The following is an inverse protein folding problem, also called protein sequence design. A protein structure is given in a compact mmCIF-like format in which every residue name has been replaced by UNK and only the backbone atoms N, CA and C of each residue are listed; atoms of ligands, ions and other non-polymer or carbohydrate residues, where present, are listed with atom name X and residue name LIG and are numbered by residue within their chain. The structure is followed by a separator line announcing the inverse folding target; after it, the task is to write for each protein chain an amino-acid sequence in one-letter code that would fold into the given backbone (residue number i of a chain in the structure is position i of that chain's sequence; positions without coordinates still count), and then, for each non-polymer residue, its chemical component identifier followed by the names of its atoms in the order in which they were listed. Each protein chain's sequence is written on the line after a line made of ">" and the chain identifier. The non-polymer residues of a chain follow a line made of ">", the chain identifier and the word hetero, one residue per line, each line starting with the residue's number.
data_IF_778760357074
#
_entry.id   IF_778760357074
#
_cell.length_a   1.000
_cell.length_b   1.000
_cell.length_c   1.000
_cell.angle_alpha   90.00
_cell.angle_beta   90.00
_cell.angle_gamma   90.00
#
_symmetry.space_group_name_H-M   'P 1'
#
loop_
_entity.id
_entity.type
_entity.pdbx_description
1 polymer ?
#
# COMPACT_ATOMS: atom_id res chain seq x y z
N UNK A 1 -12.05 -4.21 -8.68
CA UNK A 1 -11.46 -5.80 -7.77
C UNK A 1 -9.50 -4.81 -8.82
N UNK A 2 -8.69 -4.29 -7.40
CA UNK A 2 -7.76 -3.96 -8.03
C UNK A 2 -6.58 -4.45 -8.57
N UNK A 3 -5.90 -3.92 -9.31
CA UNK A 3 -4.65 -4.74 -9.92
C UNK A 3 -3.82 -5.84 -10.04
N UNK A 4 -3.87 -5.59 -8.48
CA UNK A 4 -3.27 -7.12 -8.09
C UNK A 4 -4.46 -7.90 -6.94
N UNK A 5 -5.39 -7.89 -7.02
CA UNK A 5 -6.92 -9.15 -6.68
C UNK A 5 -6.28 -9.38 -5.15
N UNK A 6 -6.23 -8.10 -4.35
CA UNK A 6 -6.21 -8.31 -2.80
C UNK A 6 -7.86 -7.64 -2.50
N UNK A 7 -8.58 -7.57 -3.29
CA UNK A 7 -9.97 -6.93 -2.70
C UNK A 7 -10.72 -5.94 -2.42
N UNK A 8 -9.03 -4.87 -2.83
CA UNK A 8 -9.77 -2.97 -2.51
C UNK A 8 -9.95 -2.26 -3.78
N UNK A 9 -10.11 -1.80 -3.99
CA UNK A 9 -10.41 -1.12 -5.52
C UNK A 9 -9.06 0.05 -5.35
N UNK A 10 -8.61 -0.11 -6.97
CA UNK A 10 -7.58 0.61 -7.24
C UNK A 10 -7.46 2.61 -6.65
N UNK A 11 -8.84 2.97 -6.49
CA UNK A 11 -9.08 4.50 -5.93
C UNK A 11 -8.98 4.77 -4.33
N UNK A 12 -8.83 3.63 -3.93
CA UNK A 12 -8.57 3.57 -2.28
C UNK A 12 -7.66 3.26 -1.97
N UNK A 13 -7.12 2.25 -2.54
CA UNK A 13 -5.89 1.75 -2.37
C UNK A 13 -4.32 2.34 -2.15
N UNK A 14 -3.75 2.00 -1.33
CA UNK A 14 -2.73 2.75 -0.68
C UNK A 14 -1.51 2.25 -1.26
N UNK A 15 -1.77 0.77 -2.24
CA UNK A 15 -0.63 0.50 -2.63
C UNK A 15 -1.26 -0.34 -3.85
N UNK A 16 -1.72 0.25 -4.76
CA UNK A 16 -2.56 -0.38 -6.18
C UNK A 16 -1.90 -1.26 -6.77
N UNK A 17 -0.61 -1.83 -6.65
CA UNK A 17 0.19 -2.74 -7.34
C UNK A 17 0.87 -3.59 -6.19
N UNK A 18 0.33 -3.66 -5.40
CA UNK A 18 1.41 -4.62 -4.19
C UNK A 18 -0.27 -5.21 -3.68
N UNK A 19 -0.52 -6.47 -3.51
CA UNK A 19 -1.49 -6.94 -2.43
C UNK A 19 -0.99 -7.28 -0.92
N UNK A 20 -2.38 -5.91 -0.64
CA UNK A 20 -2.06 -5.06 1.40
C UNK A 20 -3.70 -5.02 1.99
N UNK A 21 -4.29 -6.11 1.57
CA UNK A 21 -5.57 -6.41 2.17
C UNK A 21 -6.11 -5.32 3.49
N UNK A 22 -4.81 -5.27 4.15
CA UNK A 22 -4.83 -5.15 5.67
C UNK A 22 -4.87 -3.11 6.09
N UNK A 23 -4.20 -2.83 4.66
CA UNK A 23 -3.59 -1.03 4.40
C UNK A 23 -3.17 -0.20 5.17
N UNK A 24 -2.10 -1.13 5.47
CA UNK A 24 -1.39 -0.58 6.50
C UNK A 24 -0.80 0.50 5.83
N UNK A 25 -0.52 1.83 7.01
CA UNK A 25 0.21 2.86 6.56
C UNK A 25 0.76 3.41 7.93
N UNK A 26 1.72 2.93 8.29
CA UNK A 26 2.33 3.54 10.03
C UNK A 26 2.83 4.49 9.65
N UNK A 27 3.78 5.55 8.97
CA UNK A 27 4.14 6.45 8.37
C UNK A 27 3.34 7.72 8.35
N UNK A 28 2.41 7.30 8.04
CA UNK A 28 1.06 8.56 7.53
C UNK A 28 1.61 9.56 6.36
N UNK A 29 2.00 8.98 5.42
CA UNK A 29 2.20 9.26 3.92
C UNK A 29 1.26 8.73 3.15
N UNK A 30 0.93 9.40 1.82
CA UNK A 30 0.13 8.87 0.46
C UNK A 30 0.32 7.32 0.18
N UNK A 31 1.23 6.32 0.33
CA UNK A 31 1.33 4.92 0.16
C UNK A 31 1.08 4.29 1.27
N UNK A 32 0.92 2.73 1.17
CA UNK A 32 1.01 1.56 2.35
C UNK A 32 2.42 1.18 2.57
N UNK A 33 2.69 0.60 3.11
CA UNK A 33 3.56 -0.03 4.26
C UNK A 33 4.15 -0.80 2.99
N UNK A 34 3.28 -1.58 2.60
CA UNK A 34 3.61 -2.76 1.24
C UNK A 34 4.80 -2.26 0.10
N UNK A 35 4.45 -0.75 -0.60
CA UNK A 35 4.95 -0.39 -1.35
C UNK A 35 5.94 0.57 -0.58
N UNK A 36 6.14 1.43 0.52
CA UNK A 36 6.98 1.95 0.85
C UNK A 36 8.18 1.35 1.64
N UNK A 37 8.15 0.38 2.41
CA UNK A 37 9.17 -0.84 2.89
C UNK A 37 10.22 -1.25 2.05
N UNK A 38 9.14 -1.87 0.88
CA UNK A 38 10.18 -2.44 -0.08
C UNK A 38 11.02 -1.25 -0.97
N UNK A 39 10.57 -0.14 -0.95
CA UNK A 39 11.51 0.36 -2.19
C UNK A 39 12.67 2.03 -0.78
N UNK A 40 12.52 2.38 0.26
CA UNK A 40 13.10 2.82 0.87
C UNK A 40 12.69 2.50 2.84
N UNK A 41 14.19 2.18 2.99
CA UNK A 41 14.42 2.40 4.56
C UNK A 41 13.42 4.27 4.78
N UNK A 42 12.66 4.29 4.58
CA UNK A 42 12.22 5.76 5.22
C UNK A 42 11.97 5.94 6.50
N UNK A 43 12.81 6.45 7.54
CA UNK A 43 13.01 6.80 8.68
C UNK A 43 11.64 7.42 9.27
N UNK A 44 10.97 7.20 9.89
CA UNK A 44 10.35 7.44 11.27
C UNK A 44 10.58 6.56 12.41
#
# INVERSE_FOLDING_TARGET
>A
MGADADGIEDSVDNCPTVSNSDQINTDNDTLGNAVTMMTTARSH
#
